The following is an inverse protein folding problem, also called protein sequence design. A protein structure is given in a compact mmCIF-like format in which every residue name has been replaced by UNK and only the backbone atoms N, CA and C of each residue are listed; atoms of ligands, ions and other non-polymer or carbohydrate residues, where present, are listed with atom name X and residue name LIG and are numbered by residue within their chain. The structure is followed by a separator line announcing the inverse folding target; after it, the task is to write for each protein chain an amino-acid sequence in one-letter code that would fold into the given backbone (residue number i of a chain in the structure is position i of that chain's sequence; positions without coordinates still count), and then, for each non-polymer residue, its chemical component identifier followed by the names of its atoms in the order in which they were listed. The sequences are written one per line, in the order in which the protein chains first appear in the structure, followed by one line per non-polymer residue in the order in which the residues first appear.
data_IF_589623916861
#
_entry.id   IF_589623916861
#
_cell.length_a   1.000
_cell.length_b   1.000
_cell.length_c   1.000
_cell.angle_alpha   90.00
_cell.angle_beta   90.00
_cell.angle_gamma   90.00
#
_symmetry.space_group_name_H-M   'P 1'
#
loop_
_entity.id
_entity.type
_entity.pdbx_description
1 polymer ?
#
# COMPACT_ATOMS: atom_id res chain seq x y z
N UNK A 1 38.51 -25.80 -4.40
CA UNK A 1 37.33 -24.74 -4.15
C UNK A 1 37.06 -25.27 -2.40
N UNK A 2 36.79 -24.02 -2.09
CA UNK A 2 36.21 -24.43 -0.52
C UNK A 2 35.14 -24.32 -0.68
N UNK A 3 34.61 -25.02 0.45
CA UNK A 3 33.44 -25.88 0.67
C UNK A 3 32.96 -25.58 2.15
N UNK A 4 31.71 -25.31 2.24
CA UNK A 4 31.38 -24.89 3.45
C UNK A 4 29.43 -25.30 3.49
N UNK A 5 29.11 -25.65 4.45
CA UNK A 5 28.01 -26.14 4.95
C UNK A 5 27.08 -24.55 4.61
N UNK A 6 25.84 -24.84 3.63
CA UNK A 6 24.98 -24.09 3.09
C UNK A 6 24.18 -22.89 4.39
N UNK A 7 23.82 -23.88 5.79
CA UNK A 7 23.30 -23.10 6.53
C UNK A 7 23.99 -21.92 7.23
N UNK A 8 25.48 -22.74 7.62
CA UNK A 8 26.54 -21.01 7.85
C UNK A 8 26.61 -20.64 6.73
N UNK A 9 27.10 -20.60 5.11
CA UNK A 9 27.33 -19.82 4.19
C UNK A 9 26.31 -18.61 3.84
N UNK A 10 25.31 -18.95 4.18
CA UNK A 10 24.29 -17.98 4.01
C UNK A 10 24.60 -16.68 5.15
N UNK A 11 24.57 -17.48 6.27
CA UNK A 11 24.89 -16.37 7.38
C UNK A 11 26.16 -15.53 7.34
N UNK A 12 26.78 -16.55 6.72
CA UNK A 12 28.33 -15.62 6.54
C UNK A 12 28.63 -15.17 5.14
N UNK A 13 27.79 -15.06 4.50
CA UNK A 13 27.56 -14.20 3.38
C UNK A 13 26.06 -13.45 3.35
N UNK A 14 26.08 -12.91 4.65
CA UNK A 14 25.03 -12.02 4.86
C UNK A 14 23.85 -12.15 3.85
N UNK A 15 22.74 -13.10 3.93
CA UNK A 15 21.78 -13.40 3.06
C UNK A 15 20.70 -14.18 4.68
N UNK A 16 21.16 -14.55 5.60
CA UNK A 16 20.54 -14.49 6.68
C UNK A 16 20.80 -14.01 8.23
N UNK A 17 20.52 -13.06 9.19
CA UNK A 17 20.67 -12.90 10.53
C UNK A 17 21.20 -13.93 11.21
N UNK A 18 20.84 -15.04 11.04
CA UNK A 18 21.16 -15.96 12.19
C UNK A 18 21.38 -17.49 11.32
N UNK A 19 21.98 -18.50 11.79
CA UNK A 19 21.94 -20.08 11.73
C UNK A 19 20.40 -20.51 11.54
N UNK A 20 19.49 -20.30 12.98
CA UNK A 20 18.30 -20.53 12.41
C UNK A 20 17.13 -20.14 11.35
N UNK A 21 17.49 -18.84 11.32
CA UNK A 21 16.53 -18.33 10.18
C UNK A 21 17.10 -19.13 8.61
N UNK A 22 18.32 -18.71 8.72
CA UNK A 22 19.26 -19.66 7.16
C UNK A 22 18.33 -21.15 7.11
N UNK A 23 18.22 -21.98 8.68
CA UNK A 23 17.88 -23.19 8.16
C UNK A 23 16.23 -23.96 8.03
N UNK A 24 15.71 -22.52 9.02
CA UNK A 24 14.47 -22.25 8.56
C UNK A 24 14.03 -22.67 6.88
N UNK A 25 14.96 -21.27 6.13
CA UNK A 25 14.08 -20.69 4.64
C UNK A 25 14.82 -22.18 3.54
N UNK A 26 16.19 -22.67 4.03
CA UNK A 26 16.51 -23.52 3.32
C UNK A 26 15.76 -24.57 3.71
N UNK A 27 15.07 -25.24 4.84
CA UNK A 27 13.68 -26.49 4.46
C UNK A 27 12.23 -25.91 4.29
N UNK A 28 12.26 -24.93 3.92
CA UNK A 28 11.05 -23.88 3.27
C UNK A 28 11.11 -24.25 1.93
N UNK A 29 12.39 -24.73 1.13
CA UNK A 29 12.93 -24.75 -0.35
C UNK A 29 12.95 -23.06 -0.85
N UNK A 30 13.09 -22.20 0.09
CA UNK A 30 13.03 -20.99 0.00
C UNK A 30 14.75 -20.65 -0.46
N UNK A 31 16.02 -21.45 -0.94
CA UNK A 31 16.98 -20.90 -0.64
C UNK A 31 17.54 -21.96 -1.87
N UNK A 32 18.02 -20.94 -3.18
CA UNK A 32 18.54 -21.95 -4.51
C UNK A 32 19.96 -21.46 -4.01
N UNK A 33 20.59 -22.28 -4.93
CA UNK A 33 22.09 -22.43 -4.84
C UNK A 33 22.45 -22.92 -6.37
N UNK A 34 22.96 -22.25 -7.22
CA UNK A 34 23.00 -22.07 -8.97
C UNK A 34 21.83 -23.07 -9.12
N UNK A 35 20.70 -21.66 -9.32
CA UNK A 35 19.36 -22.11 -9.41
C UNK A 35 18.54 -23.44 -9.08
N UNK A 36 19.23 -23.89 -8.63
CA UNK A 36 18.45 -25.26 -7.61
C UNK A 36 18.18 -25.15 -6.24
N UNK A 37 16.89 -25.42 -6.10
CA UNK A 37 16.14 -25.07 -4.61
C UNK A 37 17.80 -26.71 -3.68
N UNK A 38 17.78 -26.14 -2.58
CA UNK A 38 18.04 -27.07 -1.47
C UNK A 38 17.88 -26.85 -0.56
N UNK A 39 16.74 -28.08 -0.23
CA UNK A 39 15.75 -28.48 1.23
C UNK A 39 16.61 -29.23 2.22
N UNK A 40 17.88 -29.20 2.45
CA UNK A 40 19.05 -29.15 3.73
C UNK A 40 20.06 -28.69 3.91
N UNK A 41 20.06 -28.51 5.49
CA UNK A 41 20.71 -27.35 5.76
C UNK A 41 22.44 -27.54 5.44
N UNK A 42 22.60 -28.49 5.92
CA UNK A 42 23.67 -29.19 6.23
C UNK A 42 24.35 -29.64 5.04
N UNK A 43 23.97 -29.41 3.68
CA UNK A 43 23.82 -29.81 2.46
C UNK A 43 25.63 -28.95 2.05
N UNK A 44 26.87 -29.18 1.95
CA UNK A 44 28.15 -28.22 1.40
C UNK A 44 27.96 -27.99 0.54
N UNK A 45 28.22 -27.24 -0.15
CA UNK A 45 28.18 -26.37 -1.21
C UNK A 45 29.77 -25.14 -1.46
N UNK A 46 30.45 -24.53 -2.77
CA UNK A 46 30.73 -23.95 -2.53
C UNK A 46 31.08 -22.51 -2.53
N UNK A 47 31.98 -21.59 -1.76
CA UNK A 47 31.98 -20.70 -1.26
C UNK A 47 31.42 -19.60 -2.28
N UNK A 48 31.78 -19.86 -3.33
CA UNK A 48 31.65 -18.99 -4.80
C UNK A 48 30.34 -19.58 -5.07
N UNK A 49 29.84 -20.56 -4.79
CA UNK A 49 28.34 -20.72 -5.39
C UNK A 49 27.26 -19.67 -5.52
N UNK A 50 26.11 -19.24 -6.32
CA UNK A 50 25.62 -17.97 -6.46
C UNK A 50 24.09 -18.75 -5.78
N UNK A 51 24.16 -17.61 -4.88
CA UNK A 51 23.00 -17.48 -3.65
C UNK A 51 21.92 -16.71 -4.12
N UNK A 52 20.71 -17.57 -3.63
CA UNK A 52 19.52 -16.71 -3.96
C UNK A 52 18.34 -17.13 -2.81
N UNK A 53 18.15 -16.09 -2.20
CA UNK A 53 17.26 -16.34 -0.88
C UNK A 53 15.73 -15.97 -1.38
N UNK A 54 14.81 -16.34 -1.51
CA UNK A 54 13.39 -16.21 -1.14
C UNK A 54 13.33 -15.09 -0.20
N UNK A 55 13.23 -13.84 -0.33
CA UNK A 55 12.55 -13.01 0.94
C UNK A 55 11.28 -13.43 1.17
N UNK A 56 10.50 -13.24 2.32
CA UNK A 56 9.79 -13.37 2.47
C UNK A 56 8.87 -11.54 2.43
N UNK A 57 7.76 -11.98 1.21
CA UNK A 57 7.23 -10.31 1.47
C UNK A 57 6.86 -9.77 2.44
N UNK A 58 7.13 -8.33 2.19
CA UNK A 58 7.54 -7.62 3.44
C UNK A 58 6.46 -7.28 4.44
N UNK A 59 5.27 -7.50 3.37
CA UNK A 59 3.52 -7.59 3.54
C UNK A 59 2.70 -8.77 3.56
N UNK A 60 1.50 -9.04 3.87
CA UNK A 60 1.04 -9.68 3.77
C UNK A 60 0.43 -10.02 2.13
N UNK A 61 -0.24 -8.70 1.42
CA UNK A 61 0.13 -8.82 0.07
C UNK A 61 0.77 -7.84 -0.30
N UNK A 62 1.30 -7.68 -1.65
CA UNK A 62 1.90 -6.49 -2.50
C UNK A 62 0.92 -4.93 -2.27
N UNK A 63 -0.48 -4.67 -2.13
CA UNK A 63 -1.08 -4.15 -1.62
C UNK A 63 0.02 -2.98 -0.61
N UNK A 64 0.69 -3.77 0.54
CA UNK A 64 1.70 -2.39 1.99
C UNK A 64 2.59 -2.18 0.83
N UNK A 65 2.98 -2.55 -0.23
CA UNK A 65 4.25 -2.06 -1.21
C UNK A 65 4.13 -0.54 -1.77
N UNK A 66 2.66 -0.02 -1.86
CA UNK A 66 1.88 0.74 -2.09
C UNK A 66 1.91 2.27 -1.35
N UNK A 67 2.07 1.49 0.16
CA UNK A 67 0.95 2.39 1.33
C UNK A 67 3.12 2.83 1.83
N UNK A 68 3.52 1.51 1.55
CA UNK A 68 5.08 1.70 2.21
C UNK A 68 5.62 3.22 1.22
N UNK A 69 5.81 2.89 -0.03
CA UNK A 69 6.12 3.89 -0.82
C UNK A 69 5.54 5.24 -0.37
N UNK A 70 4.56 5.62 -0.10
CA UNK A 70 3.92 6.82 0.28
C UNK A 70 4.27 7.05 1.52
N UNK A 71 4.60 6.11 2.38
CA UNK A 71 5.01 6.77 3.47
C UNK A 71 6.62 6.96 3.87
N UNK A 72 7.13 6.71 2.65
CA UNK A 72 8.63 7.15 2.21
C UNK A 72 8.97 8.38 1.64
N UNK A 73 7.72 9.10 1.04
CA UNK A 73 8.01 9.52 -0.10
C UNK A 73 7.32 11.10 0.86
N UNK A 74 6.42 10.70 1.65
CA UNK A 74 5.58 11.84 2.19
C UNK A 74 6.02 11.80 3.53
N UNK A 75 5.78 12.90 4.54
CA UNK A 75 6.10 12.93 5.76
C UNK A 75 5.35 12.59 6.84
N UNK A 76 4.50 12.07 6.47
CA UNK A 76 3.52 11.47 7.32
C UNK A 76 4.14 10.47 8.21
N UNK A 77 3.51 10.58 9.74
CA UNK A 77 3.62 10.07 11.19
C UNK A 77 2.97 9.18 11.36
N UNK A 78 2.84 8.00 11.39
CA UNK A 78 2.01 7.00 11.82
C UNK A 78 2.20 6.14 12.87
N UNK A 79 2.99 6.26 13.68
CA UNK A 79 3.48 5.88 14.69
C UNK A 79 2.75 6.69 16.09
N UNK A 80 1.93 5.66 16.81
CA UNK A 80 1.04 5.99 17.83
C UNK A 80 -0.56 6.35 17.33
N UNK A 81 -0.72 6.02 16.25
CA UNK A 81 -1.82 7.02 15.73
C UNK A 81 -3.28 5.91 15.53
N UNK A 82 -4.26 6.30 15.40
CA UNK A 82 -5.35 5.32 15.15
C UNK A 82 -5.87 5.76 13.44
N UNK A 83 -5.71 4.20 12.77
CA UNK A 83 -5.96 4.85 10.95
C UNK A 83 -7.09 4.07 10.67
N UNK A 84 -7.62 4.15 9.57
CA UNK A 84 -8.12 3.31 9.07
C UNK A 84 -8.15 3.53 7.91
N UNK A 85 -8.13 2.02 7.29
CA UNK A 85 -7.91 0.99 5.83
C UNK A 85 -9.53 0.80 5.40
N UNK A 86 -10.04 1.71 4.28
CA UNK A 86 -11.23 1.86 3.69
C UNK A 86 -10.88 0.78 2.49
N UNK A 87 -10.99 -0.23 2.59
CA UNK A 87 -11.02 -1.33 1.01
C UNK A 87 -9.42 -2.33 2.14
N UNK A 88 -9.67 -3.27 3.11
CA UNK A 88 -8.78 -3.34 3.40
C UNK A 88 -8.22 -4.82 2.74
N UNK A 89 -9.61 -5.50 1.99
CA UNK A 89 -8.83 -6.53 1.11
C UNK A 89 -8.21 -7.91 1.82
N UNK A 90 -6.83 -8.14 1.41
CA UNK A 90 -6.17 -9.15 2.21
C UNK A 90 -5.47 -8.74 3.32
N UNK A 91 -5.29 -7.20 3.44
CA UNK A 91 -4.74 -6.68 5.02
C UNK A 91 -3.57 -5.93 4.61
N UNK A 92 -2.96 -5.45 2.84
CA UNK A 92 -1.70 -5.11 2.93
C UNK A 92 -1.48 -3.51 3.36
N UNK A 93 -2.03 -2.83 3.56
CA UNK A 93 -2.57 -1.46 3.97
C UNK A 93 -2.63 -1.28 5.23
N UNK A 94 -3.16 -1.72 6.19
CA UNK A 94 -3.20 -2.52 7.48
C UNK A 94 -2.00 -2.83 7.87
N UNK A 95 -1.35 -3.98 7.27
CA UNK A 95 -0.03 -4.60 7.56
C UNK A 95 1.17 -3.57 7.67
N UNK A 96 1.20 -2.82 6.47
CA UNK A 96 2.05 -1.60 6.69
C UNK A 96 1.79 -0.98 7.64
N UNK A 97 0.60 -0.24 7.94
CA UNK A 97 0.36 0.73 8.99
C UNK A 97 0.54 0.41 10.43
N UNK A 98 0.40 -0.98 10.68
CA UNK A 98 0.57 -1.65 12.14
C UNK A 98 2.33 -2.27 11.97
N UNK A 99 2.92 -2.08 11.22
CA UNK A 99 4.61 -1.87 10.87
C UNK A 99 5.08 -0.49 11.62
N UNK A 100 4.45 0.06 10.82
CA UNK A 100 4.54 1.18 11.09
C UNK A 100 4.52 2.29 12.35
N UNK A 101 4.01 1.77 13.39
CA UNK A 101 3.80 1.75 14.48
C UNK A 101 1.92 2.32 14.54
N UNK A 102 1.41 2.01 14.35
CA UNK A 102 -0.18 2.48 14.05
C UNK A 102 -0.83 1.75 15.65
N UNK A 103 -1.18 2.50 16.11
CA UNK A 103 -2.01 2.12 17.81
C UNK A 103 -3.19 0.99 16.86
N UNK A 104 -3.94 1.18 16.11
CA UNK A 104 -4.66 0.66 15.93
C UNK A 104 -5.39 0.92 14.59
N UNK A 105 -5.95 -0.18 13.93
CA UNK A 105 -6.52 0.16 12.76
C UNK A 105 -7.68 -0.30 12.28
N UNK A 106 -8.95 0.18 11.80
CA UNK A 106 -10.01 -0.31 11.61
C UNK A 106 -10.16 -0.67 9.58
N UNK A 107 -10.25 -1.79 9.80
CA UNK A 107 -10.37 -2.39 8.82
C UNK A 107 -12.04 -2.13 8.16
N UNK A 108 -12.16 -1.85 7.01
CA UNK A 108 -13.54 -1.54 6.13
C UNK A 108 -13.29 -2.61 4.92
N UNK A 109 -14.20 -3.25 4.85
CA UNK A 109 -13.88 -4.08 3.32
C UNK A 109 -16.03 -4.44 3.00
N UNK A 110 -16.28 -4.01 2.02
CA UNK A 110 -17.33 -4.74 1.11
C UNK A 110 -17.23 -6.56 1.29
N UNK A 111 -16.32 -6.85 1.02
CA UNK A 111 -15.88 -8.16 1.20
C UNK A 111 -15.79 -8.62 2.28
N UNK A 112 -15.70 -10.40 2.47
CA UNK A 112 -15.77 -11.10 3.28
C UNK A 112 -14.99 -12.19 3.46
N UNK A 113 -13.70 -12.38 4.19
CA UNK A 113 -12.93 -14.03 4.40
C UNK A 113 -11.75 -13.76 3.70
N UNK A 114 -11.29 -12.54 3.39
CA UNK A 114 -10.07 -12.08 2.34
C UNK A 114 -8.96 -11.68 3.37
N UNK A 115 -9.20 -11.18 4.54
CA UNK A 115 -8.05 -10.59 5.65
C UNK A 115 -6.89 -11.27 5.74
N UNK A 116 -5.86 -11.34 5.81
CA UNK A 116 -4.98 -12.79 6.22
C UNK A 116 -5.51 -13.09 7.90
N UNK A 117 -5.09 -14.36 8.30
CA UNK A 117 -5.55 -14.84 9.50
C UNK A 117 -4.80 -13.91 10.48
N UNK A 118 -3.15 -13.67 10.31
CA UNK A 118 -2.52 -13.13 11.29
C UNK A 118 -3.03 -11.61 11.45
N UNK A 119 -3.47 -11.06 10.69
CA UNK A 119 -4.52 -9.40 10.63
C UNK A 119 -5.67 -9.72 11.31
N UNK A 120 -6.47 -10.92 11.31
CA UNK A 120 -8.03 -10.89 11.69
C UNK A 120 -7.54 -11.42 13.14
N UNK A 121 -6.12 -12.14 13.46
CA UNK A 121 -5.71 -12.13 15.02
C UNK A 121 -4.85 -10.88 16.29
N UNK A 122 -4.89 -10.10 15.31
CA UNK A 122 -4.22 -8.94 15.66
C UNK A 122 -5.16 -7.96 16.60
N UNK A 123 -4.89 -8.11 17.72
CA UNK A 123 -6.01 -7.24 18.60
C UNK A 123 -6.23 -5.67 18.38
N UNK A 124 -5.15 -4.92 17.64
CA UNK A 124 -5.18 -3.85 17.02
C UNK A 124 -6.07 -3.18 15.75
N UNK A 125 -6.58 -4.33 15.25
CA UNK A 125 -7.13 -4.81 14.18
C UNK A 125 -8.62 -4.75 14.63
N UNK A 126 -9.85 -3.97 14.16
CA UNK A 126 -10.96 -3.59 14.64
C UNK A 126 -11.68 -4.23 12.81
N UNK A 127 -12.08 -5.33 12.14
CA UNK A 127 -12.40 -5.47 11.33
C UNK A 127 -14.07 -5.11 11.12
N UNK A 128 -14.49 -4.65 9.92
CA UNK A 128 -16.04 -4.36 9.64
C UNK A 128 -15.76 -4.55 8.28
N UNK A 129 -15.83 -5.78 8.08
CA UNK A 129 -16.43 -6.82 6.14
C UNK A 129 -17.79 -6.61 6.08
N UNK A 130 -18.02 -6.56 4.83
CA UNK A 130 -19.52 -7.02 4.40
C UNK A 130 -20.31 -4.80 4.56
N UNK A 131 -19.34 -4.27 4.43
CA UNK A 131 -19.86 -2.93 4.83
C UNK A 131 -19.28 -1.78 3.70
N UNK A 132 -19.68 -1.38 3.10
CA UNK A 132 -19.93 -0.38 2.49
C UNK A 132 -19.70 1.22 2.81
N UNK A 133 -17.93 1.52 2.70
CA UNK A 133 -17.47 2.70 3.54
C UNK A 133 -18.42 4.12 3.05
N UNK A 134 -19.17 4.13 1.64
CA UNK A 134 -20.04 5.34 1.27
C UNK A 134 -21.52 5.71 2.48
N UNK A 135 -21.89 4.84 3.17
CA UNK A 135 -22.66 4.64 3.83
C UNK A 135 -22.34 4.10 5.60
N UNK A 136 -21.52 4.49 5.62
CA UNK A 136 -20.68 3.98 6.80
C UNK A 136 -20.60 5.37 7.43
N UNK A 137 -21.15 5.10 9.05
CA UNK A 137 -21.28 6.71 9.97
C UNK A 137 -20.44 6.26 11.20
N UNK A 138 -19.42 7.72 11.78
CA UNK A 138 -18.78 7.27 12.82
C UNK A 138 -19.23 6.64 13.73
N UNK A 139 -20.57 6.84 14.60
CA UNK A 139 -21.14 5.73 15.96
C UNK A 139 -21.28 4.08 14.95
N UNK A 140 -21.45 4.02 13.71
CA UNK A 140 -21.29 2.04 13.35
C UNK A 140 -19.95 1.77 13.19
N UNK A 141 -19.15 2.41 13.21
CA UNK A 141 -17.87 2.27 12.67
C UNK A 141 -16.67 2.22 14.53
N UNK A 142 -16.70 3.23 14.92
CA UNK A 142 -15.92 3.27 16.58
C UNK A 142 -17.11 3.27 17.47
N UNK A 143 -18.61 3.22 17.16
CA UNK A 143 -18.81 3.13 18.91
C UNK A 143 -18.76 4.48 19.80
N UNK A 144 -18.24 4.20 20.65
CA UNK A 144 -17.58 5.13 21.33
C UNK A 144 -16.08 5.62 21.68
N UNK A 145 -15.49 4.38 20.95
CA UNK A 145 -13.97 4.44 20.78
C UNK A 145 -13.50 5.77 19.52
N UNK A 146 -12.49 6.10 19.95
CA UNK A 146 -11.58 7.35 19.26
C UNK A 146 -11.64 6.93 17.90
N UNK A 147 -12.02 7.78 17.21
CA UNK A 147 -11.92 8.30 16.04
C UNK A 147 -10.98 7.82 15.35
N UNK A 148 -10.77 7.54 14.07
CA UNK A 148 -8.98 7.44 13.29
C UNK A 148 -8.93 8.85 12.66
N UNK A 149 -7.84 9.22 12.71
CA UNK A 149 -6.92 10.40 12.01
C UNK A 149 -6.28 10.41 10.96
N UNK A 150 -5.98 9.00 10.50
CA UNK A 150 -5.73 8.61 8.88
C UNK A 150 -6.07 7.74 8.35
N UNK A 151 -6.56 8.10 7.47
CA UNK A 151 -7.36 7.29 6.12
C UNK A 151 -6.18 6.83 4.92
N UNK A 152 -6.62 5.35 5.23
CA UNK A 152 -5.83 5.01 3.60
C UNK A 152 -6.89 4.21 3.18
N UNK A 153 -6.78 4.52 1.48
CA UNK A 153 -7.99 4.21 0.44
C UNK A 153 -7.38 3.53 -0.42
N UNK A 154 -7.84 2.05 -1.06
CA UNK A 154 -7.58 0.91 -2.37
C UNK A 154 -8.61 0.64 -2.59
N UNK A 155 -9.13 1.42 -3.20
CA UNK A 155 -10.84 1.00 -3.62
C UNK A 155 -10.67 0.52 -4.85
N UNK A 156 -11.49 -0.61 -5.70
CA UNK A 156 -11.68 -0.79 -6.84
C UNK A 156 -13.08 -0.39 -7.46
N UNK A 157 -13.58 -0.49 -8.38
CA UNK A 157 -14.67 -0.32 -9.15
C UNK A 157 -15.79 0.41 -8.78
N UNK A 158 -14.87 1.59 -7.99
CA UNK A 158 -16.03 3.26 -7.31
C UNK A 158 -14.74 4.32 -7.69
N UNK A 159 -15.60 5.35 -7.99
CA UNK A 159 -14.46 6.92 -8.30
C UNK A 159 -14.10 7.55 -6.87
N UNK A 160 -13.04 7.62 -6.58
CA UNK A 160 -12.62 8.29 -5.37
C UNK A 160 -13.51 9.55 -4.74
N UNK A 161 -14.49 10.29 -6.01
CA UNK A 161 -15.15 11.34 -6.09
C UNK A 161 -16.58 10.82 -4.91
N UNK A 162 -16.69 9.80 -4.85
CA UNK A 162 -18.13 9.24 -4.02
C UNK A 162 -17.69 8.57 -2.55
N UNK A 163 -16.27 9.02 -2.33
CA UNK A 163 -16.03 8.37 -1.17
C UNK A 163 -14.87 9.67 -0.06
N UNK A 164 -14.40 10.51 -0.61
CA UNK A 164 -13.61 11.44 0.02
C UNK A 164 -14.82 11.88 1.05
N UNK A 165 -16.23 12.07 1.09
CA UNK A 165 -16.81 13.04 1.75
C UNK A 165 -17.36 12.05 2.66
N UNK A 166 -17.39 10.79 2.77
CA UNK A 166 -18.00 9.63 4.03
C UNK A 166 -16.41 9.67 4.61
N UNK A 167 -14.86 9.85 3.74
CA UNK A 167 -13.95 9.67 4.22
C UNK A 167 -13.48 10.44 5.41
N UNK A 168 -13.35 11.90 4.85
CA UNK A 168 -13.87 13.15 5.90
C UNK A 168 -15.17 12.90 6.49
N UNK A 169 -15.94 12.63 6.98
CA UNK A 169 -16.85 12.24 7.93
C UNK A 169 -16.42 11.39 9.01
N UNK A 170 -15.77 10.18 8.49
CA UNK A 170 -15.42 9.14 9.33
C UNK A 170 -13.63 9.68 10.04
N UNK A 171 -13.39 10.58 9.93
CA UNK A 171 -11.80 11.16 10.34
C UNK A 171 -12.32 12.12 11.38
N UNK A 172 -11.59 11.85 12.65
CA UNK A 172 -11.46 13.12 13.60
C UNK A 172 -10.10 14.30 13.23
N UNK A 173 -10.42 15.38 13.35
CA UNK A 173 -9.14 16.54 13.09
C UNK A 173 -7.87 16.06 13.82
N UNK A 174 -6.63 16.49 13.57
CA UNK A 174 -6.32 16.96 11.87
C UNK A 174 -6.53 15.65 11.33
N UNK A 175 -7.32 16.07 9.61
CA UNK A 175 -7.72 14.61 9.14
C UNK A 175 -6.41 14.78 7.99
N UNK A 176 -5.71 13.28 7.88
CA UNK A 176 -5.46 13.17 6.77
C UNK A 176 -5.25 11.54 6.33
N UNK A 177 -5.11 11.71 5.00
CA UNK A 177 -5.41 11.02 4.15
C UNK A 177 -3.88 10.32 3.16
N UNK A 178 -4.14 9.53 2.91
CA UNK A 178 -3.12 8.40 1.70
C UNK A 178 -4.66 7.91 0.78
N UNK A 179 -4.38 8.33 -0.62
CA UNK A 179 -6.00 7.56 -1.48
C UNK A 179 -5.20 7.21 -2.67
N UNK A 180 -5.46 6.18 -2.90
CA UNK A 180 -4.91 5.88 -4.51
C UNK A 180 -6.28 5.94 -5.60
N UNK A 181 -5.43 6.65 -6.19
CA UNK A 181 -6.10 7.15 -7.42
C UNK A 181 -5.72 6.23 -8.58
N UNK A 182 -7.08 5.52 -9.03
CA UNK A 182 -7.21 4.48 -10.62
C UNK A 182 -7.75 4.84 -11.62
N UNK A 183 -6.63 5.45 -12.43
CA UNK A 183 -7.57 6.50 -13.86
C UNK A 183 -8.69 5.07 -14.31
N UNK A 184 -8.94 3.64 -14.67
CA UNK A 184 -9.58 3.25 -14.68
C UNK A 184 -10.77 2.82 -14.22
N UNK A 185 -10.86 3.64 -12.86
CA UNK A 185 -12.05 3.71 -12.40
C UNK A 185 -12.84 5.55 -11.54
N UNK A 186 -11.64 6.34 -12.01
CA UNK A 186 -12.26 7.53 -11.97
C UNK A 186 -12.51 8.22 -13.37
N UNK A 187 -11.81 7.48 -14.82
CA UNK A 187 -12.01 8.33 -16.41
C UNK A 187 -13.27 7.58 -16.51
N UNK A 188 -14.42 8.41 -17.33
CA UNK A 188 -15.77 7.76 -18.05
C UNK A 188 -15.63 6.53 -18.92
N UNK A 189 -16.19 5.62 -19.19
CA UNK A 189 -16.25 4.23 -19.68
C UNK A 189 -15.53 4.51 -21.32
N UNK A 190 -15.87 5.80 -21.84
CA UNK A 190 -15.30 5.71 -23.20
C UNK A 190 -14.13 5.84 -23.38
N UNK A 191 -13.12 6.33 -22.11
CA UNK A 191 -11.96 6.31 -21.68
C UNK A 191 -11.06 5.30 -21.71
N UNK A 192 -11.66 4.31 -21.30
CA UNK A 192 -10.86 2.95 -20.99
C UNK A 192 -10.76 2.27 -22.42
N UNK A 193 -9.46 2.11 -22.47
CA UNK A 193 -8.93 1.08 -23.35
C UNK A 193 -9.22 -0.55 -23.51
N UNK A 194 -9.12 -1.18 -24.48
CA UNK A 194 -9.12 -2.73 -24.12
C UNK A 194 -8.73 -3.43 -22.83
N UNK A 195 -9.19 -4.48 -22.20
CA UNK A 195 -8.98 -5.03 -21.03
C UNK A 195 -8.82 -4.00 -20.11
N UNK A 196 -9.52 -3.37 -19.77
CA UNK A 196 -9.22 -1.99 -18.57
C UNK A 196 -8.58 -1.13 -18.81
N UNK A 197 -7.65 -1.08 -19.36
CA UNK A 197 -6.07 -0.57 -19.32
C UNK A 197 -6.23 1.47 -19.84
N UNK A 198 -6.47 2.18 -19.14
CA UNK A 198 -5.54 3.41 -19.33
C UNK A 198 -4.55 3.87 -19.93
N UNK A 199 -4.02 4.30 -20.97
CA UNK A 199 -2.82 4.41 -21.57
C UNK A 199 -2.17 5.88 -21.64
N UNK A 200 -3.42 6.63 -22.01
CA UNK A 200 -2.98 8.18 -21.64
C UNK A 200 -2.58 8.73 -20.88
N UNK A 201 -1.34 9.46 -20.93
CA UNK A 201 -1.41 9.94 -20.05
C UNK A 201 -2.20 11.16 -19.65
N UNK A 202 -2.59 11.89 -20.87
CA UNK A 202 -4.02 12.93 -20.38
C UNK A 202 -5.33 12.33 -19.89
N UNK A 203 -5.40 11.12 -19.95
CA UNK A 203 -6.30 10.41 -18.67
C UNK A 203 -6.26 10.36 -18.05
N UNK A 204 -5.02 9.99 -17.33
CA UNK A 204 -4.21 10.39 -16.37
C UNK A 204 -4.23 11.13 -15.15
N UNK A 205 -4.10 12.47 -16.41
CA UNK A 205 -3.78 13.74 -15.45
C UNK A 205 -5.37 13.90 -15.12
N UNK A 206 -6.51 13.90 -15.95
CA UNK A 206 -7.70 14.37 -16.18
C UNK A 206 -8.47 13.36 -14.72
N UNK A 207 -7.94 12.16 -14.83
CA UNK A 207 -8.56 11.62 -13.62
C UNK A 207 -7.89 11.98 -11.96
N UNK A 208 -6.55 12.39 -12.05
CA UNK A 208 -6.40 13.22 -10.80
C UNK A 208 -6.44 14.48 -10.63
N UNK A 209 -6.80 15.27 -11.05
CA UNK A 209 -7.59 16.31 -11.50
C UNK A 209 -8.47 16.62 -10.45
N UNK A 210 -9.60 15.59 -11.22
CA UNK A 210 -11.21 15.29 -11.14
C UNK A 210 -10.61 14.94 -9.46
N UNK A 211 -10.19 13.44 -9.23
CA UNK A 211 -10.00 13.83 -7.60
C UNK A 211 -9.60 14.92 -6.52
N UNK A 212 -8.67 15.93 -7.01
CA UNK A 212 -8.24 16.66 -5.89
C UNK A 212 -8.86 17.79 -6.07
N UNK A 213 -9.61 18.54 -7.63
CA UNK A 213 -10.59 19.31 -7.24
C UNK A 213 -12.34 18.67 -6.60
N UNK A 214 -12.30 17.68 -6.24
CA UNK A 214 -13.58 17.05 -5.70
C UNK A 214 -13.18 16.92 -4.24
N UNK A 215 -11.48 16.99 -3.90
CA UNK A 215 -10.99 16.76 -2.04
C UNK A 215 -10.95 18.39 -1.94
N UNK A 216 -10.64 19.23 -2.83
CA UNK A 216 -10.80 21.12 -2.24
C UNK A 216 -12.14 21.41 -1.81
N UNK A 217 -13.15 20.76 -2.49
CA UNK A 217 -14.59 21.53 -2.25
C UNK A 217 -15.13 20.77 -1.35
N UNK A 218 -14.42 19.70 -0.40
CA UNK A 218 -14.49 19.46 0.85
C UNK A 218 -13.97 19.82 2.28
N UNK A 219 -12.42 20.65 1.60
CA UNK A 219 -11.61 21.24 2.52
C UNK A 219 -10.57 20.28 2.85
N UNK A 220 -9.90 19.26 1.75
CA UNK A 220 -8.72 18.68 1.62
C UNK A 220 -8.10 19.60 0.70
N UNK A 221 -6.47 19.69 1.25
CA UNK A 221 -5.31 20.53 1.03
C UNK A 221 -4.60 18.69 0.00
N UNK A 222 -4.30 18.85 -1.33
CA UNK A 222 -3.58 18.47 -1.54
C UNK A 222 -1.73 18.65 -1.76
N UNK A 223 -1.16 17.63 -0.79
CA UNK A 223 -0.15 17.91 -0.21
C UNK A 223 1.38 17.31 -0.62
N UNK A 224 0.81 16.36 -1.52
CA UNK A 224 1.46 15.05 -2.50
C UNK A 224 1.13 13.95 -3.07
N UNK A 225 1.69 14.06 -4.61
CA UNK A 225 1.17 13.02 -5.23
C UNK A 225 2.66 12.21 -5.74
N UNK A 226 2.20 10.88 -5.86
CA UNK A 226 3.39 10.23 -6.62
C UNK A 226 2.74 8.80 -7.24
N UNK A 227 3.50 7.94 -8.07
CA UNK A 227 2.80 7.06 -8.70
C UNK A 227 2.99 5.79 -7.57
N UNK A 228 2.02 5.13 -7.92
CA UNK A 228 2.10 3.81 -7.18
C UNK A 228 3.67 2.77 -7.75
N UNK A 229 4.38 1.98 -6.85
CA UNK A 229 5.72 1.39 -7.56
C UNK A 229 5.05 0.33 -7.83
N UNK A 230 3.82 -0.27 -8.20
CA UNK A 230 2.97 -1.39 -8.68
C UNK A 230 2.10 -1.10 -9.53
N UNK A 231 2.01 -2.22 -11.08
CA UNK A 231 1.05 -1.79 -11.58
C UNK A 231 -0.49 -2.49 -11.20
N UNK A 232 -1.94 -2.12 -11.20
CA UNK A 232 -2.95 -2.56 -11.07
C UNK A 232 -2.63 -3.96 -12.08
N UNK A 233 -3.67 -4.96 -11.51
CA UNK A 233 -3.33 -6.45 -12.18
C UNK A 233 -3.23 -6.13 -13.71
N UNK A 234 -4.49 -5.24 -14.37
CA UNK A 234 -4.66 -5.43 -15.86
C UNK A 234 -3.28 -4.62 -16.43
N UNK A 235 -2.70 -4.30 -15.57
CA UNK A 235 -1.32 -2.93 -16.08
C UNK A 235 -1.37 -1.84 -15.87
N UNK A 236 -2.79 -1.23 -15.34
CA UNK A 236 -2.45 0.04 -15.25
C UNK A 236 -2.03 0.82 -14.06
N UNK A 237 -1.31 1.91 -14.32
CA UNK A 237 -0.21 2.96 -13.52
C UNK A 237 -1.99 3.42 -12.53
N UNK A 238 -1.40 3.21 -11.39
CA UNK A 238 -2.22 3.80 -10.19
C UNK A 238 -0.69 4.75 -9.32
N UNK A 239 -2.03 5.63 -8.71
CA UNK A 239 -1.21 6.67 -8.12
C UNK A 239 -1.73 7.04 -6.37
N UNK A 240 -0.50 7.83 -6.01
CA UNK A 240 -0.66 7.94 -4.23
C UNK A 240 -0.83 9.44 -4.32
N UNK A 241 -1.91 9.65 -3.73
CA UNK A 241 -2.33 11.13 -3.24
C UNK A 241 -2.48 11.52 -1.98
N UNK A 242 -1.90 12.06 -1.00
CA UNK A 242 -1.96 13.07 -0.21
C UNK A 242 -2.61 14.04 0.26
N UNK A 243 -3.89 14.04 1.15
CA UNK A 243 -4.62 15.02 1.41
C UNK A 243 -4.69 15.21 2.81
N UNK A 244 -4.69 16.73 3.10
CA UNK A 244 -4.51 17.06 4.49
C UNK A 244 -5.66 18.16 4.60
N UNK A 245 -6.44 18.11 6.19
CA UNK A 245 -7.69 19.43 6.28
C UNK A 245 -6.96 20.31 6.82
N UNK A 246 -5.99 20.60 7.36
CA UNK A 246 -5.10 21.85 8.38
C UNK A 246 -3.62 21.33 8.27
N UNK A 247 -3.16 21.74 6.70
CA UNK A 247 -1.77 21.43 6.90
C UNK A 247 -0.79 22.09 7.65
N UNK A 248 0.23 21.58 8.21
CA UNK A 248 1.09 22.25 9.39
C UNK A 248 1.98 23.42 8.55
N UNK A 249 1.79 25.13 9.22
CA UNK A 249 2.25 25.39 8.36
C UNK A 249 3.92 25.50 7.42
N UNK A 250 4.99 24.82 7.83
CA UNK A 250 5.81 24.30 7.14
C UNK A 250 5.89 22.94 5.81
N UNK A 251 4.46 22.25 5.68
CA UNK A 251 3.87 21.71 4.63
C UNK A 251 3.12 22.02 3.89
N UNK A 252 3.81 23.31 3.17
CA UNK A 252 2.72 24.24 2.13
C UNK A 252 2.68 23.62 0.67
N UNK A 253 3.53 22.82 0.34
CA UNK A 253 3.55 21.98 -1.09
C UNK A 253 2.65 21.42 -1.80
N UNK A 254 1.58 22.43 -2.32
CA UNK A 254 0.61 22.00 -2.55
C UNK A 254 1.04 21.30 -4.36
N UNK A 255 0.09 20.13 -4.22
CA UNK A 255 -0.07 19.48 -5.43
C UNK A 255 0.00 20.57 -6.85
N UNK A 256 0.71 20.90 -7.64
CA UNK A 256 0.68 22.06 -8.57
C UNK A 256 0.26 20.83 -10.24
N UNK A 257 -0.71 21.56 -11.54
CA UNK A 257 -1.17 21.38 -12.41
C UNK A 257 0.25 20.71 -13.14
N UNK A 258 1.01 21.16 -13.13
CA UNK A 258 2.98 21.05 -13.66
C UNK A 258 3.16 19.72 -13.05
N UNK A 259 3.03 19.28 -11.51
CA UNK A 259 3.76 18.75 -10.86
C UNK A 259 3.08 16.99 -11.56
N UNK A 260 1.51 16.87 -11.55
CA UNK A 260 0.94 16.56 -12.17
C UNK A 260 1.00 15.61 -13.31
N UNK A 261 1.17 16.56 -14.69
CA UNK A 261 1.38 16.50 -16.10
C UNK A 261 2.58 15.82 -15.87
N UNK A 262 3.71 16.60 -15.48
CA UNK A 262 5.38 15.48 -15.37
C UNK A 262 4.95 14.23 -14.92
N UNK A 263 4.50 14.24 -13.59
CA UNK A 263 4.50 12.99 -13.34
C UNK A 263 3.86 11.49 -14.12
N UNK A 264 2.38 12.35 -15.07
CA UNK A 264 1.67 11.31 -15.50
C UNK A 264 2.23 11.01 -16.68
N UNK A 265 3.29 12.12 -17.55
CA UNK A 265 4.68 11.84 -18.58
C UNK A 265 5.30 10.89 -18.14
N UNK A 266 6.16 11.18 -17.10
CA UNK A 266 7.54 9.98 -16.57
C UNK A 266 6.93 8.76 -16.19
N UNK A 267 5.35 8.83 -15.48
CA UNK A 267 4.64 7.08 -15.45
C UNK A 267 4.98 6.42 -16.84
N UNK A 268 3.95 6.90 -17.60
CA UNK A 268 3.74 6.26 -18.93
C UNK A 268 5.10 5.86 -19.59
N UNK A 269 6.41 6.47 -19.33
CA UNK A 269 7.18 6.63 -20.59
C UNK A 269 8.04 5.44 -19.47
N UNK A 270 8.28 5.69 -18.67
CA UNK A 270 9.32 4.58 -17.58
C UNK A 270 8.65 3.27 -17.50
N UNK A 271 7.40 2.85 -17.62
CA UNK A 271 6.67 1.33 -17.13
C UNK A 271 6.36 0.69 -18.75
N UNK A 272 6.25 1.43 -19.95
CA UNK A 272 6.26 0.44 -21.06
C UNK A 272 7.65 -0.14 -21.00
#
# INVERSE_FOLDING_TARGET
MAKQRLDTLLVTRQFCESRQKAQRLIRAGEVKVNDHVIDKPGTVVDTEAHLFVVQAPPFVSRGGEKLAKALSEFPITVQGRICLDGGISTGGFTDCLLQAGAKQVYGVDVGYGQVAWQLRQDERVILKERTNLRYLHQKDLYGDAPAADLGVLDLSFISLTKVLKPLWDLLSVPREAVVLVKPQFEVGRDRVGEKGVVRSAKDHYASITQVITASKELGWTPLGLTYSPLRGPAGNIEYLLWLHSDPPTNQTSIVSEEAIETLTQAATQNLN
#
